data_IF_373507180895
#
_entry.id   IF_373507180895
#
_cell.length_a   1.000
_cell.length_b   1.000
_cell.length_c   1.000
_cell.angle_alpha   90.00
_cell.angle_beta   90.00
_cell.angle_gamma   90.00
#
_symmetry.space_group_name_H-M   'P 1'
#
loop_
_entity.id
_entity.type
_entity.pdbx_description
1 polymer ?
#
# COMPACT_ATOMS: atom_id res chain seq x y z
N UNK A 1 0.73 -6.28 -26.88
CA UNK A 1 1.72 -5.90 -26.20
C UNK A 1 1.86 -5.70 -25.00
N UNK A 2 2.16 -6.39 -24.10
CA UNK A 2 2.60 -6.14 -22.55
C UNK A 2 3.71 -5.76 -22.20
N UNK A 3 3.90 -4.03 -22.21
CA UNK A 3 4.91 -3.14 -21.74
C UNK A 3 5.51 -4.15 -20.61
N UNK A 4 6.37 -5.02 -20.45
CA UNK A 4 7.15 -5.64 -19.18
C UNK A 4 7.59 -4.41 -18.81
N UNK A 5 7.62 -3.54 -17.32
CA UNK A 5 8.02 -2.75 -17.30
C UNK A 5 9.56 -2.83 -16.75
N UNK A 6 10.50 -2.49 -17.90
CA UNK A 6 11.51 -3.00 -17.92
C UNK A 6 12.29 -2.17 -16.54
N UNK A 7 12.78 -3.12 -15.30
CA UNK A 7 13.11 -3.04 -14.20
C UNK A 7 14.42 -2.14 -14.11
N UNK A 8 14.40 -0.83 -14.26
CA UNK A 8 15.60 -0.06 -14.13
C UNK A 8 16.34 -0.53 -12.94
N UNK A 9 17.56 -0.92 -12.90
CA UNK A 9 18.45 -0.63 -11.77
C UNK A 9 18.97 0.64 -11.35
N UNK A 10 18.84 1.14 -10.02
CA UNK A 10 18.99 2.46 -9.65
C UNK A 10 20.46 1.67 -8.33
N UNK A 11 20.62 2.91 -7.73
CA UNK A 11 22.25 2.86 -6.66
C UNK A 11 21.28 3.70 -5.53
N UNK A 12 21.27 2.97 -4.21
CA UNK A 12 21.32 3.26 -2.73
C UNK A 12 22.56 3.10 -2.25
N UNK A 13 22.73 4.42 -2.03
CA UNK A 13 24.32 4.55 -1.37
C UNK A 13 23.82 5.24 0.46
N UNK A 14 24.43 4.64 1.15
CA UNK A 14 24.69 5.03 2.55
C UNK A 14 25.82 5.26 3.27
N UNK A 15 26.06 6.02 4.14
CA UNK A 15 27.49 5.79 5.15
C UNK A 15 26.86 4.84 6.54
N UNK A 16 27.20 3.69 7.11
CA UNK A 16 26.89 3.46 8.37
C UNK A 16 28.37 3.89 8.89
N UNK A 17 28.01 3.91 10.40
CA UNK A 17 29.04 4.12 11.49
C UNK A 17 29.49 2.57 12.28
N UNK A 18 30.93 2.36 12.28
CA UNK A 18 31.64 1.36 12.17
C UNK A 18 31.16 0.41 13.21
N UNK A 19 30.07 1.12 14.16
CA UNK A 19 29.17 0.17 14.98
C UNK A 19 27.78 -0.83 14.82
N UNK A 20 27.38 0.23 13.70
CA UNK A 20 26.19 -0.32 13.02
C UNK A 20 26.63 -1.16 12.00
N UNK A 21 28.08 -0.85 11.15
CA UNK A 21 28.11 -2.06 10.10
C UNK A 21 29.07 -3.19 11.21
N UNK A 22 29.47 -3.25 11.96
CA UNK A 22 29.86 -4.53 13.06
C UNK A 22 28.78 -5.31 13.44
N UNK A 23 27.93 -4.70 13.99
CA UNK A 23 26.26 -5.11 14.12
C UNK A 23 26.24 -5.78 12.85
N UNK A 24 25.26 -5.39 11.43
CA UNK A 24 25.08 -5.71 10.22
C UNK A 24 25.98 -6.72 10.03
N UNK A 25 27.20 -6.86 10.05
CA UNK A 25 28.19 -8.00 9.49
C UNK A 25 28.02 -9.30 10.59
N UNK A 26 27.64 -8.99 11.90
CA UNK A 26 27.24 -10.04 13.18
C UNK A 26 25.83 -10.71 12.61
N UNK A 27 24.85 -10.05 12.23
CA UNK A 27 23.18 -10.20 11.96
C UNK A 27 23.27 -11.02 10.58
N UNK A 28 24.16 -10.47 9.30
CA UNK A 28 24.09 -10.85 8.67
C UNK A 28 25.18 -12.61 8.61
N UNK A 29 25.82 -12.64 8.91
CA UNK A 29 25.94 -13.83 9.38
C UNK A 29 25.57 -15.09 10.09
N UNK A 30 25.04 -14.56 11.18
CA UNK A 30 23.86 -15.53 12.31
C UNK A 30 22.76 -15.66 11.21
N UNK A 31 22.49 -14.62 10.13
CA UNK A 31 20.47 -14.98 9.43
C UNK A 31 21.60 -15.98 8.49
N UNK A 32 22.64 -16.12 8.19
CA UNK A 32 23.13 -17.04 6.90
C UNK A 32 22.68 -16.51 5.33
N UNK A 33 23.19 -15.25 5.70
CA UNK A 33 23.27 -14.33 4.45
C UNK A 33 24.49 -14.30 3.93
N UNK A 34 24.47 -14.34 2.66
CA UNK A 34 26.03 -14.49 1.93
C UNK A 34 26.79 -13.12 1.76
N UNK A 35 25.75 -12.02 1.95
CA UNK A 35 26.87 -11.23 1.81
C UNK A 35 25.64 -9.92 2.84
N UNK A 36 26.93 -8.81 3.43
CA UNK A 36 26.19 -7.65 4.38
C UNK A 36 25.10 -6.79 3.29
N UNK A 37 25.14 -6.46 2.26
CA UNK A 37 24.58 -6.00 0.71
C UNK A 37 22.81 -6.57 1.27
N UNK A 38 23.10 -8.16 0.73
CA UNK A 38 22.06 -9.36 0.75
C UNK A 38 20.85 -8.93 1.75
N UNK A 39 22.09 -8.80 2.97
CA UNK A 39 21.32 -9.12 4.24
C UNK A 39 20.47 -7.15 4.70
N UNK A 40 21.07 -5.82 4.25
CA UNK A 40 20.28 -5.12 4.00
C UNK A 40 19.34 -4.77 3.32
N UNK A 41 19.57 -5.62 1.75
CA UNK A 41 18.25 -5.27 0.92
C UNK A 41 16.98 -6.31 1.04
N UNK A 42 17.30 -7.00 1.50
CA UNK A 42 16.37 -8.42 1.76
C UNK A 42 15.57 -8.01 3.24
N UNK A 43 16.12 -7.62 3.90
CA UNK A 43 15.56 -6.57 5.37
C UNK A 43 15.06 -5.55 5.67
N UNK A 44 15.67 -4.54 4.27
CA UNK A 44 14.87 -3.22 3.72
C UNK A 44 13.95 -3.46 3.03
N UNK A 45 14.03 -4.44 2.02
CA UNK A 45 12.79 -5.08 1.50
C UNK A 45 11.66 -5.72 2.22
N UNK A 46 11.69 -6.48 2.51
CA UNK A 46 10.30 -7.31 4.37
C UNK A 46 9.92 -6.26 5.02
N UNK A 47 10.88 -4.72 5.81
CA UNK A 47 10.16 -4.12 6.49
C UNK A 47 9.58 -3.12 5.33
N UNK A 48 9.58 -2.86 4.75
CA UNK A 48 9.02 -1.72 3.16
C UNK A 48 7.78 -2.45 3.12
N UNK A 49 7.89 -3.52 2.19
CA UNK A 49 6.52 -4.47 2.25
C UNK A 49 5.32 -4.19 3.70
N UNK A 50 5.90 -4.86 4.68
CA UNK A 50 4.92 -4.84 6.02
C UNK A 50 4.39 -3.17 6.28
N UNK A 51 5.33 -2.31 6.18
CA UNK A 51 4.99 -0.75 6.30
C UNK A 51 4.14 -0.36 5.32
N UNK A 52 4.03 -1.04 4.02
CA UNK A 52 2.95 -0.45 2.99
C UNK A 52 2.01 -0.67 3.22
N UNK A 53 2.08 -2.63 3.39
CA UNK A 53 0.59 -3.08 3.71
C UNK A 53 -0.06 -2.88 4.77
N UNK A 54 0.67 -2.54 5.79
CA UNK A 54 0.17 -1.83 7.16
C UNK A 54 -0.78 -0.66 6.77
N UNK A 55 -0.21 0.00 5.68
CA UNK A 55 -1.14 1.40 5.62
C UNK A 55 -2.23 1.47 4.26
N UNK A 56 -1.72 0.68 3.30
CA UNK A 56 -2.69 0.41 2.46
C UNK A 56 -4.00 -0.50 2.57
N UNK A 57 -3.62 -1.43 3.84
CA UNK A 57 -4.79 -2.71 4.48
C UNK A 57 -6.62 -1.84 4.55
N UNK A 58 -7.05 -2.13 3.48
CA UNK A 58 -8.39 -1.67 3.83
C UNK A 58 -8.98 -2.48 4.32
N UNK A 59 -9.83 -2.09 5.38
CA UNK A 59 -10.15 -2.68 6.80
C UNK A 59 -9.49 -3.45 7.90
N UNK A 60 -8.67 -2.41 7.89
CA UNK A 60 -7.14 -2.91 8.93
C UNK A 60 -7.64 -3.66 9.97
N UNK A 61 -9.16 -2.36 10.84
CA UNK A 61 -9.87 -2.88 12.12
C UNK A 61 -10.66 -3.42 12.17
N UNK A 62 -10.95 -4.45 13.10
CA UNK A 62 -12.24 -5.15 13.37
C UNK A 62 -13.41 -4.33 12.83
N UNK A 63 -13.35 -3.38 13.74
CA UNK A 63 -14.95 -2.09 13.36
C UNK A 63 -15.04 -1.77 11.77
N UNK A 64 -14.05 -1.16 11.32
CA UNK A 64 -14.17 -1.32 9.65
C UNK A 64 -14.33 -2.49 8.81
N UNK A 65 -13.61 -3.61 9.48
CA UNK A 65 -14.57 -5.04 8.99
C UNK A 65 -15.91 -5.45 9.16
N UNK A 66 -16.02 -4.87 10.28
CA UNK A 66 -17.98 -5.34 10.73
C UNK A 66 -18.37 -3.96 10.36
N UNK A 67 -18.40 -2.86 10.03
CA UNK A 67 -19.09 -1.57 9.19
C UNK A 67 -19.24 -2.40 7.52
N UNK A 68 -18.25 -2.45 7.40
CA UNK A 68 -18.44 -2.73 5.86
C UNK A 68 -19.13 -3.80 5.78
N UNK A 69 -18.44 -5.04 6.36
CA UNK A 69 -19.87 -6.26 6.28
C UNK A 69 -21.41 -6.25 6.63
N UNK A 70 -21.61 -5.52 7.53
CA UNK A 70 -23.24 -5.05 7.33
C UNK A 70 -23.61 -4.10 6.74
N UNK A 71 -22.73 -2.87 6.23
CA UNK A 71 -23.40 -2.29 5.18
C UNK A 71 -23.11 -3.23 3.48
N UNK A 72 -22.71 -4.29 3.10
CA UNK A 72 -23.03 -5.45 2.29
C UNK A 72 -24.76 -6.58 2.61
N UNK A 73 -24.20 -7.03 3.59
CA UNK A 73 -25.42 -7.85 4.12
C UNK A 73 -26.95 -6.82 4.06
N UNK A 74 -26.77 -5.96 5.42
CA UNK A 74 -27.67 -5.00 5.37
C UNK A 74 -27.95 -3.60 4.95
N UNK A 75 -27.68 -3.49 3.38
CA UNK A 75 -27.61 -2.22 2.98
C UNK A 75 -28.31 -1.22 3.15
N UNK A 76 -28.08 -0.06 4.00
CA UNK A 76 -29.03 0.90 4.44
C UNK A 76 -29.37 1.63 3.21
N UNK A 77 -30.54 2.72 3.71
CA UNK A 77 -31.19 3.50 2.47
C UNK A 77 -30.44 4.80 2.33
N UNK A 78 -30.17 5.11 1.38
CA UNK A 78 -29.35 6.27 0.83
C UNK A 78 -29.71 7.80 1.92
N UNK A 79 -28.56 8.07 2.28
CA UNK A 79 -29.88 9.07 3.08
C UNK A 79 -29.58 10.80 2.25
N UNK A 80 -30.48 11.43 2.50
CA UNK A 80 -30.99 12.76 2.08
C UNK A 80 -29.46 13.49 0.76
N UNK A 81 -28.64 13.54 1.10
CA UNK A 81 -27.54 14.13 0.95
C UNK A 81 -26.80 13.33 -0.26
N UNK A 82 -26.91 12.56 -0.19
CA UNK A 82 -26.19 11.44 -1.36
C UNK A 82 -27.44 11.16 -2.55
N UNK A 83 -28.42 11.13 -2.09
CA UNK A 83 -30.10 11.33 -3.11
C UNK A 83 -29.53 12.43 -3.88
N UNK A 84 -29.80 13.46 -3.11
CA UNK A 84 -29.44 15.14 -4.01
C UNK A 84 -28.24 15.00 -4.33
N UNK A 85 -27.14 14.53 -4.38
CA UNK A 85 -26.12 14.35 -5.03
C UNK A 85 -26.16 13.56 -6.46
N UNK A 86 -27.07 12.45 -6.20
CA UNK A 86 -26.99 11.03 -7.71
C UNK A 86 -27.84 11.88 -8.42
N UNK A 87 -29.26 13.01 -7.91
CA UNK A 87 -29.99 13.65 -8.88
C UNK A 87 -28.79 15.27 -9.68
N UNK A 88 -28.27 15.71 -9.04
CA UNK A 88 -27.14 16.77 -9.48
C UNK A 88 -26.59 15.88 -10.69
N UNK A 89 -25.78 14.54 -9.99
CA UNK A 89 -25.22 14.29 -11.37
C UNK A 89 -25.98 13.65 -12.92
N UNK A 90 -27.43 13.71 -12.24
CA UNK A 90 -27.76 12.63 -13.33
C UNK A 90 -28.49 14.14 -14.57
N UNK A 91 -28.27 15.11 -13.80
CA UNK A 91 -28.82 16.34 -14.46
C UNK A 91 -27.67 16.78 -15.39
N UNK A 92 -26.20 16.73 -14.43
CA UNK A 92 -25.04 16.94 -15.38
C UNK A 92 -24.93 16.01 -16.61
N UNK A 93 -25.00 14.57 -16.56
CA UNK A 93 -25.27 13.91 -17.77
C UNK A 93 -26.38 14.29 -18.74
N UNK A 94 -27.44 14.26 -18.38
CA UNK A 94 -28.28 14.58 -19.48
C UNK A 94 -28.05 15.77 -20.20
N UNK A 95 -27.65 17.22 -19.49
CA UNK A 95 -27.35 18.09 -20.14
C UNK A 95 -26.54 18.11 -21.29
N UNK A 96 -25.45 16.65 -21.33
CA UNK A 96 -24.21 16.35 -22.51
C UNK A 96 -24.74 15.83 -23.36
N UNK A 97 -26.10 15.32 -23.49
CA UNK A 97 -27.09 14.99 -24.03
C UNK A 97 -27.64 15.48 -25.49
N UNK A 98 -27.64 16.77 -25.13
CA UNK A 98 -28.55 17.88 -26.08
C UNK A 98 -27.38 18.66 -26.46
N UNK A 99 -26.65 18.26 -27.34
CA UNK A 99 -25.96 18.77 -28.31
C UNK A 99 -25.54 18.23 -29.82
#
# INVERSE_FOLDING_TARGET
MERAIKAEKTRFDTKLTTDQKTLFERAAKLGGYRTLTDFVVSTVQEKAKFIVEQHEAVLATERDRNVFFEAIMNPPKPGKRLQEAAERYRELNNQSTEV
#
